data_IF_596792351948
#
_entry.id   IF_596792351948
#
_cell.length_a   1.000
_cell.length_b   1.000
_cell.length_c   1.000
_cell.angle_alpha   90.00
_cell.angle_beta   90.00
_cell.angle_gamma   90.00
#
_symmetry.space_group_name_H-M   'P 1'
#
loop_
_entity.id
_entity.type
_entity.pdbx_description
1 polymer ?
#
# COMPACT_ATOMS: atom_id res chain seq x y z
N UNK A 1 31.64 -24.01 -15.20
CA UNK A 1 31.95 -23.55 -13.82
C UNK A 1 30.66 -24.12 -13.39
N UNK A 2 30.82 -25.36 -13.07
CA UNK A 2 29.25 -25.93 -12.55
C UNK A 2 28.68 -25.54 -11.30
N UNK A 3 27.54 -24.71 -10.83
CA UNK A 3 26.88 -24.45 -10.07
C UNK A 3 26.33 -25.62 -9.34
N UNK A 4 26.78 -26.02 -8.65
CA UNK A 4 26.18 -27.33 -7.53
C UNK A 4 25.12 -26.60 -6.20
N UNK A 5 23.90 -27.00 -7.04
CA UNK A 5 22.75 -26.90 -6.60
C UNK A 5 22.71 -27.55 -4.86
N UNK A 6 23.15 -27.22 -3.90
CA UNK A 6 23.20 -27.78 -2.19
C UNK A 6 21.39 -28.08 -2.39
N UNK A 7 21.08 -29.53 -2.37
CA UNK A 7 19.58 -29.55 -1.81
C UNK A 7 20.09 -29.62 -0.36
N UNK A 8 19.45 -28.35 0.12
CA UNK A 8 18.87 -28.36 1.48
C UNK A 8 18.05 -29.25 1.96
N UNK A 9 18.23 -29.76 3.40
CA UNK A 9 17.22 -30.63 3.96
C UNK A 9 15.99 -29.98 4.07
N UNK A 10 15.10 -30.28 3.47
CA UNK A 10 13.71 -29.89 3.56
C UNK A 10 13.01 -30.01 4.97
N UNK A 11 13.14 -29.39 6.12
CA UNK A 11 12.83 -29.17 6.74
C UNK A 11 11.00 -29.18 6.67
N UNK A 12 9.78 -29.61 7.15
CA UNK A 12 8.52 -29.78 7.09
C UNK A 12 8.67 -27.74 7.50
N UNK A 13 8.42 -27.23 6.28
CA UNK A 13 7.91 -25.84 6.85
C UNK A 13 6.04 -26.09 7.01
N UNK A 14 6.49 -25.57 8.23
CA UNK A 14 5.03 -25.16 9.12
C UNK A 14 4.00 -24.50 8.37
N UNK A 15 3.23 -25.33 7.61
CA UNK A 15 2.08 -24.48 6.58
C UNK A 15 1.10 -23.56 7.08
N UNK A 16 1.59 -21.94 8.16
CA UNK A 16 0.84 -21.70 8.48
C UNK A 16 1.85 -20.51 8.11
N UNK A 17 1.70 -20.04 6.79
CA UNK A 17 1.81 -18.65 6.33
C UNK A 17 0.55 -17.86 5.18
N UNK A 18 1.18 -16.86 4.94
CA UNK A 18 0.68 -16.17 4.05
C UNK A 18 0.10 -16.24 2.40
N UNK A 19 0.08 -17.21 1.94
CA UNK A 19 -0.05 -18.24 1.23
C UNK A 19 -0.86 -19.31 1.26
N UNK A 20 -1.49 -19.78 2.51
CA UNK A 20 -2.33 -20.81 2.87
C UNK A 20 -3.71 -20.42 2.38
N UNK A 21 -4.50 -21.36 1.75
CA UNK A 21 -6.04 -21.42 1.18
C UNK A 21 -6.75 -20.35 2.06
N UNK A 22 -6.72 -20.38 2.98
CA UNK A 22 -7.72 -19.90 4.28
C UNK A 22 -7.62 -18.08 4.04
N UNK A 23 -6.03 -17.76 4.05
CA UNK A 23 -6.12 -16.60 4.00
C UNK A 23 -6.33 -15.75 2.22
N UNK A 24 -6.67 -16.62 1.24
CA UNK A 24 -7.26 -16.13 0.29
C UNK A 24 -8.75 -15.94 0.13
N UNK A 25 -9.00 -17.16 0.33
CA UNK A 25 -10.73 -17.04 0.77
C UNK A 25 -11.02 -15.68 1.90
N UNK A 26 -10.25 -15.23 3.15
CA UNK A 26 -10.39 -14.23 3.84
C UNK A 26 -10.52 -13.17 2.84
N UNK A 27 -9.19 -12.54 2.29
CA UNK A 27 -9.15 -11.95 1.24
C UNK A 27 -10.60 -11.83 0.37
N UNK A 28 -11.10 -12.74 0.03
CA UNK A 28 -12.62 -12.43 -0.86
C UNK A 28 -13.28 -11.98 -0.01
N UNK A 29 -13.29 -12.54 1.13
CA UNK A 29 -14.64 -12.17 1.82
C UNK A 29 -14.62 -10.36 1.80
N UNK A 30 -13.30 -10.41 2.53
CA UNK A 30 -13.17 -8.56 2.82
C UNK A 30 -13.56 -7.67 1.17
N UNK A 31 -13.28 -8.12 0.27
CA UNK A 31 -13.88 -7.49 -0.97
C UNK A 31 -15.42 -7.69 -1.47
N UNK A 32 -16.34 -8.75 -0.67
CA UNK A 32 -17.43 -8.92 -0.50
C UNK A 32 -17.84 -7.46 0.56
N UNK A 33 -17.69 -6.74 0.97
CA UNK A 33 -17.24 -5.71 1.78
C UNK A 33 -17.43 -4.37 1.33
N UNK A 34 -18.77 -3.37 1.10
CA UNK A 34 -18.63 -2.36 0.18
C UNK A 34 -17.61 -1.43 1.23
N UNK A 35 -16.62 -1.57 1.65
CA UNK A 35 -15.70 -0.33 1.72
C UNK A 35 -14.99 -0.31 0.36
N UNK A 36 -14.69 1.09 0.10
CA UNK A 36 -13.71 1.61 -1.12
C UNK A 36 -12.53 1.33 -1.40
N UNK A 37 -12.24 -0.36 -0.89
CA UNK A 37 -10.67 -0.78 -0.24
C UNK A 37 -10.66 -1.54 -1.92
N UNK A 38 -10.95 -1.49 -2.85
CA UNK A 38 -10.11 -1.77 -4.64
C UNK A 38 -10.66 -3.46 -4.60
N UNK A 39 -9.92 -4.01 -5.45
CA UNK A 39 -10.04 -4.71 -6.28
C UNK A 39 -8.98 -6.11 -4.98
N UNK A 40 -9.23 -7.32 -5.59
CA UNK A 40 -8.46 -8.18 -4.91
C UNK A 40 -7.54 -8.17 -4.99
N UNK A 41 -6.26 -7.63 -5.67
CA UNK A 41 -5.16 -6.77 -5.75
C UNK A 41 -4.80 -6.10 -4.86
N UNK A 42 -5.30 -4.71 -4.90
CA UNK A 42 -5.47 -3.58 -3.93
C UNK A 42 -5.98 -4.53 -2.70
N UNK A 43 -6.87 -5.56 -2.05
CA UNK A 43 -6.44 -5.88 -0.58
C UNK A 43 -5.73 -6.56 -0.37
N UNK A 44 -5.28 -7.57 -0.78
CA UNK A 44 -3.58 -8.25 -0.72
C UNK A 44 -2.64 -6.77 -0.53
N UNK A 45 -2.53 -6.21 -1.54
CA UNK A 45 -1.45 -5.05 -1.28
C UNK A 45 -1.73 -4.01 0.25
N UNK A 46 -2.79 -3.81 0.19
CA UNK A 46 -3.13 -3.25 2.09
C UNK A 46 -2.86 -4.31 3.09
N UNK A 47 -3.75 -5.92 3.06
CA UNK A 47 -3.45 -6.23 4.02
C UNK A 47 -1.39 -6.19 4.12
N UNK A 48 -0.87 -6.84 2.87
CA UNK A 48 0.31 -6.98 3.15
C UNK A 48 1.36 -5.79 3.49
N UNK A 49 1.10 -4.80 3.03
CA UNK A 49 1.62 -3.62 3.69
C UNK A 49 1.19 -3.27 5.20
N UNK A 50 0.29 -3.90 5.79
CA UNK A 50 -0.13 -3.22 7.36
C UNK A 50 -1.23 -2.75 7.30
N UNK A 51 -1.35 -1.87 6.21
CA UNK A 51 -2.57 -0.48 6.09
C UNK A 51 -4.44 -1.34 6.26
N UNK A 52 -4.43 -2.27 5.60
CA UNK A 52 -5.38 -2.70 6.04
C UNK A 52 -6.12 -2.37 7.47
N UNK A 53 -5.38 -2.57 8.56
CA UNK A 53 -5.44 -2.65 9.74
C UNK A 53 -5.48 -1.45 10.42
N UNK A 54 -5.20 -0.51 9.64
CA UNK A 54 -5.29 0.68 10.46
C UNK A 54 -6.62 1.28 10.71
N UNK A 55 -6.35 2.07 12.23
CA UNK A 55 -7.62 2.06 13.10
C UNK A 55 -8.86 3.00 11.61
N UNK A 56 -8.44 3.97 11.18
CA UNK A 56 -9.65 4.73 10.31
C UNK A 56 -9.92 3.94 9.08
N UNK A 57 -9.75 2.17 8.76
CA UNK A 57 -10.08 1.97 7.91
C UNK A 57 -11.00 0.89 8.84
N UNK A 58 -11.09 -0.15 9.90
CA UNK A 58 -11.80 -0.25 11.03
C UNK A 58 -12.92 0.64 11.27
N UNK A 59 -12.73 1.62 11.85
CA UNK A 59 -13.65 3.05 11.71
C UNK A 59 -14.66 2.57 10.78
N UNK A 60 -14.13 2.90 9.47
CA UNK A 60 -15.23 3.42 8.56
C UNK A 60 -16.01 1.88 8.09
N UNK A 61 -14.99 0.69 8.24
CA UNK A 61 -15.84 -1.04 8.31
C UNK A 61 -17.09 -1.10 9.46
N UNK A 62 -16.69 -0.60 10.62
CA UNK A 62 -17.33 -0.43 11.93
C UNK A 62 -19.27 0.68 11.71
N UNK A 63 -18.70 1.68 10.90
CA UNK A 63 -19.65 2.43 10.50
C UNK A 63 -20.31 1.54 9.59
N UNK A 64 -19.95 0.79 8.27
CA UNK A 64 -20.70 0.02 7.31
C UNK A 64 -21.68 -1.03 7.56
N UNK A 65 -20.67 -1.62 8.72
CA UNK A 65 -21.34 -2.62 9.37
C UNK A 65 -22.63 -2.70 10.10
N UNK A 66 -22.84 -1.39 10.90
CA UNK A 66 -23.57 -0.67 11.37
C UNK A 66 -24.76 -0.96 10.70
N UNK A 67 -24.77 -0.30 9.09
CA UNK A 67 -26.02 -0.13 8.59
C UNK A 67 -26.78 -1.16 7.72
N UNK A 68 -25.78 -2.19 8.18
CA UNK A 68 -25.98 -3.87 7.58
C UNK A 68 -27.76 -4.39 7.96
N UNK A 69 -28.05 -4.81 7.01
CA UNK A 69 -29.44 -5.89 7.54
C UNK A 69 -29.17 -6.91 7.84
N UNK A 70 -30.07 -7.63 8.45
CA UNK A 70 -30.23 -8.86 8.50
C UNK A 70 -29.86 -9.76 7.97
N UNK A 71 -30.63 -10.18 6.89
CA UNK A 71 -30.56 -10.49 5.57
C UNK A 71 -28.19 -10.60 5.27
N UNK A 72 -27.69 -9.13 5.21
CA UNK A 72 -26.48 -9.36 4.55
C UNK A 72 -25.76 -9.85 6.01
N UNK A 73 -26.08 -9.59 7.19
CA UNK A 73 -25.07 -10.40 7.84
C UNK A 73 -24.90 -11.72 8.13
N UNK A 74 -26.44 -12.35 8.01
CA UNK A 74 -26.54 -13.95 7.85
C UNK A 74 -25.99 -14.11 6.52
N UNK A 75 -25.82 -13.87 5.60
CA UNK A 75 -25.04 -14.25 4.31
C UNK A 75 -23.76 -14.21 3.94
N UNK A 76 -23.47 -13.08 5.34
CA UNK A 76 -21.91 -12.68 5.34
C UNK A 76 -21.12 -13.87 6.46
N UNK A 77 -21.98 -13.95 7.44
CA UNK A 77 -21.46 -15.07 8.32
C UNK A 77 -21.82 -16.72 7.80
N UNK A 78 -22.65 -17.11 7.17
CA UNK A 78 -22.66 -18.83 5.97
C UNK A 78 -21.33 -18.63 5.19
N UNK A 79 -21.06 -17.44 4.81
CA UNK A 79 -19.98 -17.51 3.87
C UNK A 79 -18.98 -17.55 4.78
N UNK A 80 -18.61 -16.97 5.72
CA UNK A 80 -17.62 -17.00 6.86
C UNK A 80 -17.60 -18.83 7.65
N UNK A 81 -18.71 -19.25 7.64
CA UNK A 81 -18.62 -20.63 8.01
C UNK A 81 -18.11 -21.76 7.51
N UNK A 82 -18.66 -21.34 5.88
CA UNK A 82 -18.08 -21.89 4.66
C UNK A 82 -16.83 -21.85 4.66
N UNK A 83 -15.65 -20.59 4.60
CA UNK A 83 -14.33 -20.39 4.43
C UNK A 83 -13.90 -21.33 5.81
N UNK A 84 -14.38 -20.97 7.30
CA UNK A 84 -13.58 -21.89 8.39
C UNK A 84 -13.67 -23.17 8.40
N UNK A 85 -15.10 -23.30 7.78
CA UNK A 85 -15.03 -25.51 7.71
C UNK A 85 -14.25 -26.08 6.57
N UNK A 86 -13.88 -24.80 5.46
CA UNK A 86 -13.54 -25.93 3.94
C UNK A 86 -11.78 -25.43 4.42
N UNK A 87 -10.89 -25.05 5.03
CA UNK A 87 -10.13 -24.90 5.46
C UNK A 87 -8.59 -25.30 6.94
N UNK A 88 -10.24 -25.25 7.50
CA UNK A 88 -9.94 -25.70 9.07
C UNK A 88 -8.58 -24.81 9.90
N UNK A 89 -9.06 -22.75 9.77
CA UNK A 89 -8.76 -22.39 10.46
C UNK A 89 -9.43 -22.48 11.96
N UNK A 90 -9.04 -23.33 12.65
CA UNK A 90 -9.47 -23.94 13.94
C UNK A 90 -11.15 -24.40 13.96
N UNK A 91 -11.28 -25.18 14.79
CA UNK A 91 -12.62 -26.00 14.84
C UNK A 91 -13.68 -24.91 15.19
N UNK A 92 -13.06 -24.22 16.43
CA UNK A 92 -13.41 -23.34 17.11
C UNK A 92 -13.99 -22.19 17.05
N UNK A 93 -13.57 -21.76 15.77
CA UNK A 93 -14.24 -20.34 15.49
C UNK A 93 -15.47 -20.69 14.54
N UNK A 94 -15.53 -22.08 13.83
CA UNK A 94 -16.53 -22.49 13.31
C UNK A 94 -17.57 -22.77 14.31
N UNK A 95 -16.74 -23.19 14.66
CA UNK A 95 -18.33 -23.49 16.05
C UNK A 95 -19.06 -22.62 16.64
N UNK A 96 -18.22 -21.35 17.10
CA UNK A 96 -18.43 -20.06 17.36
C UNK A 96 -18.87 -19.36 16.12
N UNK A 97 -18.63 -19.27 14.77
CA UNK A 97 -19.99 -18.62 14.10
C UNK A 97 -20.90 -19.33 13.77
N UNK A 98 -21.13 -20.90 13.73
CA UNK A 98 -22.32 -21.69 13.96
C UNK A 98 -23.20 -21.28 15.13
N UNK A 99 -22.72 -20.85 16.25
CA UNK A 99 -23.43 -20.31 17.08
C UNK A 99 -24.12 -18.89 16.78
N UNK A 100 -23.43 -17.79 16.32
CA UNK A 100 -23.45 -16.31 15.84
C UNK A 100 -24.89 -16.62 14.45
N UNK A 101 -25.03 -17.74 14.04
CA UNK A 101 -25.91 -17.49 12.75
C UNK A 101 -27.23 -18.56 13.94
N UNK A 102 -27.09 -19.22 14.33
CA UNK A 102 -28.43 -20.03 15.20
C UNK A 102 -28.42 -18.73 16.28
N UNK A 103 -27.88 -17.91 16.96
CA UNK A 103 -28.28 -16.89 17.73
C UNK A 103 -29.00 -15.81 16.95
N UNK A 104 -28.88 -15.77 15.79
CA UNK A 104 -29.60 -14.31 14.55
C UNK A 104 -30.80 -14.85 14.56
N UNK A 105 -31.10 -16.30 14.06
CA UNK A 105 -32.42 -17.01 14.20
C UNK A 105 -33.48 -16.48 15.46
N UNK A 106 -32.63 -16.69 16.38
CA UNK A 106 -32.94 -16.30 17.63
C UNK A 106 -33.40 -14.97 17.93
N UNK A 107 -32.78 -14.26 17.96
CA UNK A 107 -32.36 -12.65 17.56
C UNK A 107 -33.65 -12.25 17.29
N UNK A 108 -34.39 -12.74 15.40
CA UNK A 108 -35.69 -12.19 15.55
C UNK A 108 -37.04 -12.55 16.24
N UNK A 109 -37.21 -13.61 16.35
CA UNK A 109 -37.69 -14.31 17.35
C UNK A 109 -38.22 -13.17 18.57
N UNK A 110 -36.84 -12.80 19.83
CA UNK A 110 -36.87 -11.87 20.10
C UNK A 110 -37.43 -10.45 20.29
N UNK A 111 -37.03 -9.87 19.01
CA UNK A 111 -37.45 -8.95 18.49
C UNK A 111 -38.99 -8.63 18.33
N UNK A 112 -39.84 -9.48 17.57
CA UNK A 112 -40.83 -9.24 17.21
C UNK A 112 -41.60 -9.86 18.32
N UNK A 113 -41.22 -10.52 19.97
CA UNK A 113 -41.84 -10.33 21.60
C UNK A 113 -41.45 -9.11 21.80
N UNK A 114 -40.46 -8.52 21.42
CA UNK A 114 -40.31 -7.37 22.16
C UNK A 114 -40.99 -6.19 21.40
N UNK A 115 -41.55 -6.27 20.41
CA UNK A 115 -41.73 -5.03 19.76
C UNK A 115 -43.38 -5.29 19.75
N UNK A 116 -43.81 -6.67 20.57
CA UNK A 116 -45.52 -6.59 20.74
C UNK A 116 -45.49 -6.68 21.98
N UNK A 117 -44.89 -6.80 22.83
CA UNK A 117 -44.64 -5.91 24.12
C UNK A 117 -44.75 -4.65 24.45
N UNK A 118 -44.55 -4.24 23.73
CA UNK A 118 -44.13 -2.45 23.32
C UNK A 118 -45.52 -1.99 22.48
N UNK A 119 -45.80 -2.83 21.90
CA UNK A 119 -47.59 -2.27 21.24
C UNK A 119 -48.11 -2.41 22.95
N UNK A 120 -48.43 -3.35 23.43
CA UNK A 120 -49.52 -3.15 24.51
C UNK A 120 -48.76 -2.48 25.82
N UNK A 121 -47.53 -2.07 26.03
CA UNK A 121 -47.19 -1.15 27.00
C UNK A 121 -47.32 0.63 26.07
N UNK A 122 -47.56 0.82 24.70
CA UNK A 122 -48.08 1.98 24.35
C UNK A 122 -49.28 2.05 24.74
N UNK A 123 -50.14 1.13 24.24
CA UNK A 123 -51.74 0.99 24.68
C UNK A 123 -51.47 1.30 26.69
N UNK A 124 -51.21 0.77 27.06
CA UNK A 124 -51.33 1.05 28.66
C UNK A 124 -50.76 2.76 29.36
N UNK A 125 -50.23 3.07 28.02
CA UNK A 125 -49.28 4.21 28.45
C UNK A 125 -49.79 5.86 28.51
N UNK A 126 -50.88 5.76 26.91
CA UNK A 126 -51.58 6.12 26.36
C UNK A 126 -52.69 6.55 27.35
N UNK A 127 -53.40 5.69 28.57
CA UNK A 127 -54.13 6.19 29.22
C UNK A 127 -53.27 6.80 30.67
N UNK A 128 -51.80 7.75 30.59
CA UNK A 128 -51.39 7.79 32.04
C UNK A 128 -50.89 9.46 31.58
N UNK A 129 -50.87 9.90 30.16
CA UNK A 129 -49.52 11.12 30.10
C UNK A 129 -51.49 12.47 30.04
N UNK A 130 -50.83 12.87 31.34
CA UNK A 130 -51.58 14.11 31.51
C UNK A 130 -50.94 15.94 31.76
N UNK A 131 -49.35 15.49 31.65
CA UNK A 131 -47.89 16.71 31.60
C UNK A 131 -46.93 16.51 31.09
N UNK A 132 -46.79 17.87 30.52
CA UNK A 132 -45.80 18.06 29.68
C UNK A 132 -44.06 17.87 29.76
N UNK A 133 -43.71 17.92 31.35
CA UNK A 133 -42.34 17.35 31.66
C UNK A 133 -42.15 15.83 31.95
N UNK A 134 -43.42 15.25 31.61
CA UNK A 134 -43.53 13.51 31.91
C UNK A 134 -43.23 12.97 30.48
N UNK A 135 -43.99 13.95 29.53
CA UNK A 135 -43.76 13.11 28.36
C UNK A 135 -42.47 13.36 27.86
N UNK A 136 -41.42 14.70 28.34
CA UNK A 136 -40.04 15.03 27.95
C UNK A 136 -39.52 13.69 28.24
N UNK A 137 -39.64 13.58 29.75
CA UNK A 137 -38.80 12.17 30.58
C UNK A 137 -39.35 11.05 29.81
N UNK A 138 -40.30 10.76 29.21
CA UNK A 138 -41.21 9.37 28.90
C UNK A 138 -40.75 9.29 27.49
N UNK A 139 -40.56 10.35 26.47
CA UNK A 139 -39.83 10.20 25.15
C UNK A 139 -38.24 9.83 25.27
N UNK A 140 -37.27 10.61 26.15
CA UNK A 140 -36.22 10.38 26.87
C UNK A 140 -36.45 8.37 26.82
N UNK A 141 -37.23 7.94 28.15
CA UNK A 141 -36.86 6.88 28.19
C UNK A 141 -37.38 6.03 27.42
N UNK A 142 -38.39 6.22 26.59
CA UNK A 142 -38.77 5.53 25.69
C UNK A 142 -37.45 5.68 24.39
N UNK A 143 -36.49 6.23 24.30
CA UNK A 143 -35.55 6.55 23.20
C UNK A 143 -34.48 5.76 23.62
N UNK A 144 -34.33 5.30 25.31
CA UNK A 144 -32.81 4.45 26.05
C UNK A 144 -33.51 3.23 25.86
N UNK A 145 -35.15 2.89 26.20
CA UNK A 145 -35.67 1.75 26.14
C UNK A 145 -35.25 1.23 24.56
N UNK A 146 -35.40 1.91 23.79
CA UNK A 146 -35.92 1.63 22.35
C UNK A 146 -34.30 0.86 21.82
N UNK A 147 -32.90 2.11 22.21
CA UNK A 147 -31.95 1.59 22.21
C UNK A 147 -31.08 0.30 22.99
N UNK A 148 -31.75 0.15 24.22
CA UNK A 148 -31.78 -0.96 25.26
C UNK A 148 -32.58 -2.51 24.50
N UNK A 149 -33.40 -2.05 23.95
CA UNK A 149 -33.82 -3.19 23.24
C UNK A 149 -33.84 -3.25 21.73
N UNK A 150 -32.66 -2.89 20.94
CA UNK A 150 -32.22 -3.21 19.70
C UNK A 150 -31.48 -4.56 19.84
N UNK A 151 -32.30 -5.69 20.02
CA UNK A 151 -31.11 -7.08 19.91
C UNK A 151 -30.33 -7.68 18.63
N UNK A 152 -30.83 -6.70 17.49
CA UNK A 152 -30.12 -7.17 16.43
C UNK A 152 -28.62 -5.80 16.42
N UNK A 153 -29.03 -4.82 16.94
CA UNK A 153 -27.89 -3.46 17.28
C UNK A 153 -26.56 -4.53 18.36
N UNK A 154 -27.20 -4.92 19.38
CA UNK A 154 -26.43 -5.73 20.33
C UNK A 154 -25.61 -7.11 19.56
N UNK A 155 -26.35 -7.44 18.88
CA UNK A 155 -25.96 -8.38 17.82
C UNK A 155 -24.42 -8.28 17.27
N UNK A 156 -25.18 -7.24 16.30
CA UNK A 156 -23.76 -6.91 15.53
C UNK A 156 -22.65 -6.00 16.33
N UNK A 157 -22.77 -5.69 17.67
CA UNK A 157 -21.86 -5.77 18.39
C UNK A 157 -20.90 -6.48 18.94
N UNK A 158 -21.47 -7.48 19.01
CA UNK A 158 -20.78 -8.72 19.26
C UNK A 158 -20.09 -9.21 17.92
N UNK A 159 -20.32 -9.70 17.17
CA UNK A 159 -20.08 -10.16 16.08
C UNK A 159 -19.12 -9.54 15.12
N UNK A 160 -18.91 -8.05 15.11
CA UNK A 160 -18.08 -7.39 14.38
C UNK A 160 -16.90 -7.40 15.32
N UNK A 161 -16.20 -7.30 16.36
CA UNK A 161 -14.81 -7.54 17.19
C UNK A 161 -14.63 -8.85 16.93
N UNK A 162 -15.49 -9.75 17.29
CA UNK A 162 -15.28 -11.46 16.90
C UNK A 162 -14.52 -11.56 15.90
N UNK A 163 -15.31 -11.45 14.08
CA UNK A 163 -15.14 -11.55 13.13
C UNK A 163 -13.52 -10.51 12.73
N UNK A 164 -13.50 -9.17 13.33
CA UNK A 164 -12.25 -8.51 13.15
C UNK A 164 -10.83 -8.73 13.83
N UNK A 165 -11.31 -9.75 15.03
CA UNK A 165 -9.79 -10.90 15.36
C UNK A 165 -9.64 -11.93 14.55
N UNK A 166 -10.44 -12.61 13.72
CA UNK A 166 -10.33 -13.45 12.96
C UNK A 166 -9.53 -13.37 12.12
N UNK A 167 -9.85 -12.19 11.49
CA UNK A 167 -9.38 -11.31 10.33
C UNK A 167 -7.85 -11.17 10.61
N UNK A 168 -7.93 -9.88 11.70
CA UNK A 168 -6.65 -9.86 12.56
C UNK A 168 -5.50 -10.44 12.66
N UNK A 169 -5.94 -12.26 13.20
CA UNK A 169 -5.06 -13.34 13.49
C UNK A 169 -4.74 -13.91 12.03
N UNK A 170 -5.33 -13.91 11.07
CA UNK A 170 -5.08 -14.81 9.93
C UNK A 170 -4.49 -14.39 9.16
N UNK A 171 -5.03 -12.66 8.62
CA UNK A 171 -4.59 -11.87 7.53
C UNK A 171 -3.09 -11.26 8.10
N UNK A 172 -2.18 -11.67 8.49
CA UNK A 172 -1.00 -11.22 8.71
C UNK A 172 -0.14 -9.85 7.60
N UNK A 173 0.16 -8.97 8.07
CA UNK A 173 1.30 -8.51 7.55
C UNK A 173 2.45 -9.25 7.08
N UNK A 174 2.90 -8.69 5.49
CA UNK A 174 4.36 -9.45 5.44
C UNK A 174 5.30 -9.00 5.86
N UNK A 175 5.81 -9.65 6.73
CA UNK A 175 6.87 -9.87 7.54
C UNK A 175 8.28 -10.86 7.10
N UNK A 176 9.48 -10.54 7.13
CA UNK A 176 10.42 -11.25 6.87
C UNK A 176 10.79 -12.59 8.00
N UNK A 177 9.62 -13.14 8.89
CA UNK A 177 9.21 -13.67 10.12
C UNK A 177 8.60 -14.51 9.48
N UNK A 178 7.71 -13.66 8.46
CA UNK A 178 6.23 -14.83 7.92
C UNK A 178 6.39 -14.70 7.08
N UNK A 179 7.54 -14.65 5.89
CA UNK A 179 7.66 -14.78 4.73
C UNK A 179 8.47 -16.11 4.07
N UNK A 180 8.25 -16.87 3.78
CA UNK A 180 9.25 -18.00 3.13
C UNK A 180 9.90 -17.35 2.13
N UNK A 181 10.95 -16.92 2.00
CA UNK A 181 12.38 -16.49 0.92
C UNK A 181 11.98 -17.20 -0.48
N UNK A 182 11.82 -18.61 -0.18
CA UNK A 182 11.82 -19.35 -1.17
C UNK A 182 10.47 -19.40 -2.16
N UNK A 183 9.30 -18.78 -1.43
CA UNK A 183 7.95 -18.14 -2.55
C UNK A 183 7.97 -17.17 -2.66
N UNK A 184 9.18 -16.20 -2.15
CA UNK A 184 8.56 -14.18 -2.57
C UNK A 184 9.79 -14.01 -3.37
N UNK A 185 9.56 -13.02 -4.59
CA UNK A 185 10.50 -12.45 -4.93
C UNK A 185 11.04 -10.89 -4.06
N UNK A 186 11.87 -11.03 -3.42
CA UNK A 186 12.20 -9.88 -2.53
C UNK A 186 12.91 -8.60 -3.00
N UNK A 187 13.99 -8.84 -4.27
CA UNK A 187 14.52 -7.83 -4.45
C UNK A 187 14.04 -7.06 -5.53
N UNK A 188 12.86 -5.85 -5.31
CA UNK A 188 11.86 -5.38 -6.02
C UNK A 188 12.88 -4.34 -6.77
N UNK A 189 14.03 -4.15 -5.95
CA UNK A 189 14.63 -2.86 -6.36
C UNK A 189 15.50 -3.25 -7.49
N UNK A 190 16.37 -4.74 -7.57
CA UNK A 190 16.64 -5.43 -8.32
C UNK A 190 16.12 -5.41 -9.78
N UNK A 191 15.01 -5.78 -9.69
CA UNK A 191 13.59 -6.02 -10.65
C UNK A 191 13.67 -4.79 -11.39
N UNK A 192 13.16 -3.44 -10.48
CA UNK A 192 12.96 -2.16 -11.32
C UNK A 192 14.05 -1.67 -12.00
N UNK A 193 15.54 -1.94 -11.13
CA UNK A 193 16.49 -1.58 -12.06
C UNK A 193 16.37 -2.17 -13.91
N UNK A 194 16.45 -3.37 -13.54
CA UNK A 194 16.25 -4.35 -14.63
C UNK A 194 15.44 -3.44 -15.77
N UNK A 195 13.88 -3.43 -15.07
CA UNK A 195 12.88 -3.20 -15.91
C UNK A 195 12.63 -1.18 -16.20
N UNK A 196 13.28 -0.51 -15.46
CA UNK A 196 13.30 0.74 -15.86
C UNK A 196 14.44 1.41 -16.52
N UNK A 197 13.61 1.26 -18.01
CA UNK A 197 14.60 0.98 -18.89
C UNK A 197 15.40 2.97 -19.18
N UNK A 198 15.19 3.66 -17.85
CA UNK A 198 15.30 4.94 -18.16
C UNK A 198 16.70 5.18 -17.79
N UNK A 199 17.91 5.04 -18.75
CA UNK A 199 19.35 4.61 -19.10
C UNK A 199 20.19 6.65 -18.73
N UNK A 200 18.84 7.51 -19.02
CA UNK A 200 19.43 8.72 -18.59
C UNK A 200 19.98 8.81 -17.28
N UNK A 201 19.26 8.48 -15.98
CA UNK A 201 19.37 8.51 -14.98
C UNK A 201 20.61 8.04 -14.80
N UNK A 202 21.15 6.31 -14.32
CA UNK A 202 22.39 6.04 -14.17
C UNK A 202 23.52 7.07 -14.80
N UNK A 203 23.57 7.32 -16.55
CA UNK A 203 24.83 8.31 -16.89
C UNK A 203 24.54 9.19 -16.49
N UNK A 204 24.16 10.20 -16.00
CA UNK A 204 23.67 11.36 -15.15
C UNK A 204 24.51 11.28 -13.78
N UNK A 205 23.61 10.26 -13.01
CA UNK A 205 24.55 10.02 -11.80
C UNK A 205 25.86 9.63 -11.44
N UNK A 206 26.37 8.96 -12.90
CA UNK A 206 27.68 8.21 -12.86
C UNK A 206 28.80 9.92 -13.38
N UNK A 207 28.00 10.35 -14.18
CA UNK A 207 28.65 11.75 -14.54
C UNK A 207 29.12 12.98 -13.35
N UNK A 208 27.88 12.81 -12.18
CA UNK A 208 27.78 13.90 -10.97
C UNK A 208 28.08 13.38 -10.24
N UNK A 209 29.33 12.44 -10.13
CA UNK A 209 30.02 12.38 -8.53
C UNK A 209 31.05 13.03 -8.57
N UNK A 210 31.17 13.62 -7.34
CA UNK A 210 32.01 14.73 -6.78
C UNK A 210 33.19 13.72 -6.00
N UNK A 211 34.85 13.83 -6.69
CA UNK A 211 35.78 13.29 -6.51
C UNK A 211 36.66 14.40 -5.23
N UNK A 212 36.83 13.57 -4.30
CA UNK A 212 38.14 14.36 -3.53
C UNK A 212 39.32 13.21 -3.18
N UNK A 213 39.37 12.30 -4.02
CA UNK A 213 40.30 11.35 -4.30
C UNK A 213 41.05 11.30 -5.43
N UNK A 214 42.42 11.25 -5.50
CA UNK A 214 43.06 11.37 -6.53
C UNK A 214 43.69 10.35 -7.56
N UNK A 215 43.08 10.24 -8.80
CA UNK A 215 43.39 9.03 -9.88
C UNK A 215 42.82 9.68 -11.21
N UNK A 216 44.03 8.76 -12.11
CA UNK A 216 43.97 9.38 -13.53
C UNK A 216 43.13 9.12 -14.72
N UNK A 217 43.40 10.46 -15.45
CA UNK A 217 42.44 9.84 -17.04
C UNK A 217 40.74 10.07 -16.89
N UNK A 218 40.10 8.71 -16.03
CA UNK A 218 38.32 8.48 -16.32
C UNK A 218 37.70 9.91 -15.92
N UNK A 219 38.63 10.93 -14.88
CA UNK A 219 37.87 11.97 -14.10
C UNK A 219 37.65 13.21 -15.35
N UNK A 220 38.09 12.94 -16.33
CA UNK A 220 38.22 14.48 -17.46
C UNK A 220 36.35 14.69 -18.34
N UNK A 221 35.80 12.90 -18.40
CA UNK A 221 34.65 13.05 -18.67
C UNK A 221 33.91 13.86 -18.03
N UNK A 222 33.65 13.39 -16.44
CA UNK A 222 32.93 14.02 -15.43
C UNK A 222 33.19 15.39 -14.92
N UNK A 223 34.41 15.85 -15.12
CA UNK A 223 34.56 16.87 -15.18
C UNK A 223 34.48 18.03 -15.96
N UNK A 224 34.42 17.38 -17.39
CA UNK A 224 34.05 18.44 -18.44
C UNK A 224 32.68 18.69 -18.33
N UNK A 225 31.82 17.26 -18.06
CA UNK A 225 30.36 17.54 -17.79
C UNK A 225 29.79 18.28 -16.69
N UNK A 226 30.77 18.45 -15.60
CA UNK A 226 30.48 19.30 -14.65
C UNK A 226 30.47 20.89 -14.74
N UNK A 227 32.03 20.79 -15.48
CA UNK A 227 31.89 22.46 -16.49
C UNK A 227 31.31 22.73 -17.13
N UNK A 228 30.06 22.28 -17.86
CA UNK A 228 29.59 22.78 -18.90
C UNK A 228 27.80 22.30 -18.27
N UNK A 229 27.58 22.16 -17.31
CA UNK A 229 26.39 21.38 -15.79
C UNK A 229 26.63 22.87 -15.29
N UNK A 230 27.77 23.79 -14.96
CA UNK A 230 27.78 24.86 -14.07
C UNK A 230 27.53 25.93 -15.19
N UNK A 231 27.98 26.23 -16.29
CA UNK A 231 28.20 27.28 -17.60
C UNK A 231 26.50 26.73 -17.96
N UNK A 232 25.76 25.87 -17.52
CA UNK A 232 24.69 25.75 -18.48
C UNK A 232 23.58 26.39 -17.61
N UNK A 233 23.93 26.10 -16.27
CA UNK A 233 22.67 26.87 -15.28
C UNK A 233 23.01 28.68 -15.34
N UNK A 234 24.48 29.05 -15.24
CA UNK A 234 24.94 30.14 -15.41
C UNK A 234 24.71 31.08 -16.96
N UNK A 235 24.03 30.18 -17.94
CA UNK A 235 24.01 31.02 -19.22
C UNK A 235 22.74 29.97 -20.08
N UNK A 236 22.38 30.46 -21.21
CA UNK A 236 21.71 30.15 -21.79
C UNK A 236 22.31 29.60 -23.41
N UNK A 237 23.55 29.97 -23.22
CA UNK A 237 24.24 29.82 -24.65
C UNK A 237 25.81 29.33 -24.12
N UNK A 238 26.35 28.30 -23.79
CA UNK A 238 27.48 27.77 -23.89
C UNK A 238 28.39 28.07 -24.76
N UNK A 239 29.43 28.57 -24.64
CA UNK A 239 30.59 29.14 -25.23
C UNK A 239 31.76 27.52 -24.97
N UNK A 240 32.37 26.94 -26.41
CA UNK A 240 32.86 25.98 -25.80
C UNK A 240 34.34 26.05 -25.29
N UNK A 241 34.77 27.16 -26.11
CA UNK A 241 36.05 28.04 -25.69
C UNK A 241 36.25 28.19 -23.75
N UNK A 242 34.87 28.40 -23.45
CA UNK A 242 34.83 29.36 -22.29
C UNK A 242 34.32 28.17 -21.26
N UNK A 243 34.21 27.10 -21.19
CA UNK A 243 34.59 25.50 -20.49
C UNK A 243 35.92 24.87 -21.06
N UNK A 244 36.44 25.16 -22.18
CA UNK A 244 38.20 24.78 -22.72
C UNK A 244 38.96 25.52 -21.63
N UNK A 245 38.57 27.03 -21.17
CA UNK A 245 39.28 27.61 -20.12
C UNK A 245 39.44 27.32 -18.44
N UNK A 246 38.03 26.65 -17.99
CA UNK A 246 37.83 26.53 -17.13
C UNK A 246 38.68 24.61 -16.61
N UNK A 247 38.26 24.05 -17.98
CA UNK A 247 38.97 22.71 -17.48
C UNK A 247 40.67 22.81 -17.54
N UNK A 248 41.45 23.83 -18.08
CA UNK A 248 42.43 24.01 -18.01
C UNK A 248 42.74 25.43 -16.71
N UNK A 249 41.92 25.78 -16.01
CA UNK A 249 42.37 26.14 -15.00
C UNK A 249 42.92 25.05 -13.67
N UNK A 250 42.53 24.18 -13.66
CA UNK A 250 42.69 23.21 -12.95
C UNK A 250 44.24 22.43 -12.37
N UNK A 251 44.46 22.24 -14.02
CA UNK A 251 46.08 21.78 -13.95
C UNK A 251 46.37 22.48 -14.90
N UNK A 252 47.98 22.41 -14.82
CA UNK A 252 48.49 22.85 -16.28
C UNK A 252 48.72 21.84 -17.42
N UNK A 253 48.64 20.77 -16.91
CA UNK A 253 48.85 19.59 -17.99
C UNK A 253 47.67 19.07 -18.51
N UNK A 254 46.79 19.80 -18.41
CA UNK A 254 45.42 19.63 -19.28
C UNK A 254 45.48 20.37 -21.13
N UNK A 255 45.05 19.43 -21.49
CA UNK A 255 45.34 19.41 -23.10
C UNK A 255 44.39 19.83 -23.84
N UNK A 256 44.16 20.34 -24.94
CA UNK A 256 43.02 20.98 -25.81
C UNK A 256 42.57 19.52 -26.27
N UNK A 257 43.35 18.24 -26.49
CA UNK A 257 42.64 17.51 -27.63
C UNK A 257 42.07 16.48 -25.80
N UNK A 258 42.70 16.58 -24.77
CA UNK A 258 41.36 15.87 -23.71
C UNK A 258 40.59 15.96 -23.63
N UNK A 259 40.22 17.27 -23.46
CA UNK A 259 39.20 18.61 -24.04
C UNK A 259 38.24 18.16 -24.47
N UNK A 260 38.39 17.94 -26.06
CA UNK A 260 37.80 17.86 -27.33
C UNK A 260 36.92 16.35 -27.12
N UNK A 261 38.31 15.56 -27.00
CA UNK A 261 37.88 14.07 -26.41
C UNK A 261 36.76 13.32 -25.38
N UNK A 262 36.63 14.50 -24.60
CA UNK A 262 35.56 14.20 -23.22
C UNK A 262 34.36 15.11 -24.26
N UNK A 263 34.58 15.91 -24.97
CA UNK A 263 33.40 16.49 -25.55
C UNK A 263 32.89 15.67 -26.61
N UNK A 264 33.68 14.94 -27.65
CA UNK A 264 33.17 14.14 -28.54
C UNK A 264 32.47 13.04 -27.44
N UNK A 265 32.98 12.49 -26.68
CA UNK A 265 32.10 11.44 -25.63
C UNK A 265 30.92 11.62 -25.31
N UNK A 266 30.87 13.06 -24.54
CA UNK A 266 29.42 13.23 -24.04
C UNK A 266 28.94 13.37 -25.30
N UNK A 267 28.80 14.01 -26.28
CA UNK A 267 27.82 14.25 -27.25
C UNK A 267 27.41 12.64 -27.89
N UNK A 268 28.64 11.74 -28.42
CA UNK A 268 28.19 10.18 -28.17
C UNK A 268 26.99 9.39 -27.42
N UNK A 269 27.33 9.88 -26.25
CA UNK A 269 26.56 9.39 -25.05
C UNK A 269 24.70 10.41 -25.11
N UNK A 270 24.57 11.50 -26.02
CA UNK A 270 23.36 12.11 -26.06
C UNK A 270 23.53 12.83 -24.83
N UNK A 271 24.62 13.69 -24.25
CA UNK A 271 24.41 14.46 -22.68
C UNK A 271 24.42 15.69 -23.64
N UNK A 272 25.26 15.51 -24.57
CA UNK A 272 25.13 17.07 -25.03
C UNK A 272 25.08 17.26 -26.29
N UNK A 273 24.94 18.20 -27.24
CA UNK A 273 25.02 18.61 -28.55
C UNK A 273 26.00 19.53 -29.12
N UNK A 274 26.44 19.75 -29.87
CA UNK A 274 27.18 20.64 -30.33
C UNK A 274 26.79 21.64 -31.82
N UNK A 275 27.18 22.69 -31.76
CA UNK A 275 26.28 23.12 -32.84
C UNK A 275 27.05 24.05 -33.02
N UNK A 276 27.67 23.63 -34.29
CA UNK A 276 28.46 24.40 -35.35
C UNK A 276 27.89 25.21 -36.38
N UNK A 277 27.01 26.72 -35.86
CA UNK A 277 26.80 27.87 -35.99
C UNK A 277 28.03 28.26 -37.19
N UNK A 278 27.23 29.10 -38.14
CA UNK A 278 28.44 29.74 -39.28
C UNK A 278 28.78 30.90 -38.72
N UNK A 279 28.96 31.29 -37.82
CA UNK A 279 29.87 32.11 -36.88
C UNK A 279 30.96 31.21 -36.21
N UNK A 280 31.99 31.15 -36.22
CA UNK A 280 33.23 30.21 -35.89
C UNK A 280 33.52 29.75 -34.70
N UNK A 281 31.96 29.78 -33.75
CA UNK A 281 32.59 29.85 -32.38
C UNK A 281 31.57 28.38 -31.84
N UNK A 282 32.01 26.97 -31.81
CA UNK A 282 31.49 26.03 -31.19
C UNK A 282 30.70 26.35 -29.86
N UNK A 283 29.11 26.07 -30.02
CA UNK A 283 27.90 26.08 -28.81
C UNK A 283 27.73 25.03 -28.21
N UNK A 284 27.79 24.26 -26.91
CA UNK A 284 27.51 23.25 -26.65
C UNK A 284 25.98 23.59 -25.82
N UNK A 285 25.31 22.71 -26.34
CA UNK A 285 23.80 22.41 -25.61
C UNK A 285 23.95 21.23 -24.88
N UNK A 286 22.97 21.75 -23.29
CA UNK A 286 22.82 20.26 -22.36
C UNK A 286 21.70 19.61 -23.36
N UNK A 287 21.63 17.85 -22.85
CA UNK A 287 20.22 17.79 -23.98
C UNK A 287 19.42 16.59 -22.80
N UNK A 288 20.50 16.30 -21.76
CA UNK A 288 19.53 15.49 -20.56
C UNK A 288 18.58 16.15 -19.91
N UNK A 289 18.51 17.76 -19.46
CA UNK A 289 18.11 18.09 -18.24
C UNK A 289 16.83 18.87 -18.17
N UNK A 290 15.96 19.05 -19.49
CA UNK A 290 14.86 19.18 -20.21
C UNK A 290 13.49 18.14 -18.91
N UNK A 291 14.12 17.29 -18.33
CA UNK A 291 12.86 16.65 -17.89
C UNK A 291 13.25 16.38 -15.66
N UNK A 292 14.19 17.07 -15.27
CA UNK A 292 14.31 17.13 -13.82
C UNK A 292 14.05 18.52 -13.24
#
# INVERSE_FOLDING_TARGET
MDIEFKRGTRKAIDRKGCFDKAHWHLLRLLESIPVHLGHEIQMYLFVHSGQLFSDRNWDEWTRVWSQYSKEKVNNMLETFLKILLDDAPSRKEADECGEFLRELDDVEKMQAQLDEQRKEQEVQNKTIYKTTMEMQKALEAKKKAKDDNDMFGQFKKRVFPWMRKILTDNLKEFTPENSSEDLTAGDVAEWERYNNVAFEFPILKALEVDFHLPMNGEHQLCKTFNIIRNWHRAMKRIKAENCLKDFRADRKEHTTEEFSRCLAELEYIGVVKLNNSASDVATIKLTCYHNL
#
